data_IF_347341293083
#
_entry.id   IF_347341293083
#
_cell.length_a   1.000
_cell.length_b   1.000
_cell.length_c   1.000
_cell.angle_alpha   90.00
_cell.angle_beta   90.00
_cell.angle_gamma   90.00
#
_symmetry.space_group_name_H-M   'P 1'
#
loop_
_entity.id
_entity.type
_entity.pdbx_description
1 polymer ?
#
# COMPACT_ATOMS: atom_id res chain seq x y z
N UNK A 1 9.40 -12.74 -9.38
CA UNK A 1 9.99 -12.65 -8.28
C UNK A 1 9.73 -12.83 -7.35
N UNK A 2 9.56 -13.90 -6.08
CA UNK A 2 8.90 -14.07 -4.83
C UNK A 2 8.84 -12.44 -3.83
N UNK A 3 7.47 -12.20 -3.36
CA UNK A 3 8.16 -10.69 -2.40
C UNK A 3 6.61 -10.66 -1.26
N UNK A 4 7.54 -10.68 0.05
CA UNK A 4 6.53 -10.89 0.98
C UNK A 4 5.45 -9.38 1.34
N UNK A 5 4.51 -9.60 1.78
CA UNK A 5 3.50 -8.58 1.91
C UNK A 5 3.64 -8.52 3.48
N UNK A 6 4.00 -7.23 4.31
CA UNK A 6 3.98 -7.31 5.81
C UNK A 6 2.70 -6.93 6.19
N UNK A 7 1.27 -7.92 6.31
CA UNK A 7 -0.04 -7.47 6.53
C UNK A 7 -0.62 -8.52 6.92
N UNK A 8 -1.13 -8.69 7.95
CA UNK A 8 -2.22 -9.39 8.31
C UNK A 8 -3.99 -8.92 8.01
N UNK A 9 -4.01 -7.72 7.27
CA UNK A 9 -5.14 -7.24 6.72
C UNK A 9 -5.89 -8.61 5.73
N UNK A 10 -6.64 -9.00 5.86
CA UNK A 10 -7.16 -9.76 4.50
C UNK A 10 -7.64 -9.20 3.18
N UNK A 11 -8.47 -7.66 4.17
CA UNK A 11 -8.93 -6.89 3.06
C UNK A 11 -7.99 -5.74 1.78
N UNK A 12 -6.68 -6.05 2.64
CA UNK A 12 -5.30 -5.24 2.11
C UNK A 12 -4.63 -6.50 1.49
N UNK A 13 -4.79 -7.50 1.81
CA UNK A 13 -3.98 -8.33 1.02
C UNK A 13 -4.74 -8.56 -0.31
N UNK A 14 -5.82 -9.16 -0.48
CA UNK A 14 -7.43 -9.38 -1.33
C UNK A 14 -7.09 -8.19 -2.08
N UNK A 15 -6.70 -6.90 -1.99
CA UNK A 15 -6.55 -5.59 -3.26
C UNK A 15 -5.50 -5.71 -3.80
N UNK A 16 -4.62 -5.83 -3.10
CA UNK A 16 -2.90 -5.98 -3.35
C UNK A 16 -2.77 -6.91 -4.25
N UNK A 17 -3.19 -8.25 -4.29
CA UNK A 17 -3.21 -9.55 -4.69
C UNK A 17 -3.78 -9.47 -6.38
N UNK A 18 -4.69 -8.58 -6.39
CA UNK A 18 -5.92 -8.24 -7.12
C UNK A 18 -4.89 -7.52 -8.63
N UNK A 19 -3.86 -6.24 -7.93
CA UNK A 19 -3.42 -5.27 -8.66
C UNK A 19 -2.24 -5.59 -8.89
N UNK A 20 -1.23 -6.72 -8.22
CA UNK A 20 0.00 -7.04 -8.50
C UNK A 20 0.38 -7.77 -9.52
N UNK A 21 -0.82 -8.51 -9.76
CA UNK A 21 -0.62 -9.29 -11.31
C UNK A 21 -0.34 -10.41 -11.09
N UNK A 22 -0.11 -11.61 -12.22
CA UNK A 22 0.87 -12.93 -12.14
C UNK A 22 1.99 -12.61 -12.45
N UNK A 23 2.96 -11.69 -11.97
CA UNK A 23 4.55 -11.79 -12.02
C UNK A 23 5.17 -11.99 -10.73
N UNK A 24 4.44 -11.49 -9.83
CA UNK A 24 4.89 -11.85 -8.72
C UNK A 24 4.29 -12.73 -7.68
N UNK A 25 4.82 -13.27 -6.90
CA UNK A 25 4.81 -14.38 -6.27
C UNK A 25 4.63 -13.65 -5.01
N UNK A 26 3.36 -13.52 -4.46
CA UNK A 26 3.02 -12.68 -3.21
C UNK A 26 2.82 -13.83 -2.31
N UNK A 27 3.89 -13.59 -1.54
CA UNK A 27 4.19 -14.54 0.22
C UNK A 27 3.12 -13.02 1.54
N UNK A 28 2.23 -14.33 2.23
CA UNK A 28 1.72 -13.69 3.51
C UNK A 28 2.80 -13.61 4.65
N UNK A 29 2.92 -13.56 5.86
CA UNK A 29 3.16 -13.26 6.99
C UNK A 29 3.39 -14.58 7.28
N UNK A 30 2.52 -15.21 7.49
CA UNK A 30 2.00 -16.84 7.99
C UNK A 30 3.19 -17.73 7.14
N UNK A 31 3.30 -17.84 6.38
CA UNK A 31 4.14 -18.13 4.93
C UNK A 31 5.74 -18.43 5.22
N UNK A 32 5.89 -17.42 5.63
CA UNK A 32 6.97 -16.98 6.15
C UNK A 32 7.77 -16.96 7.60
N UNK A 33 6.77 -17.62 8.28
CA UNK A 33 6.35 -17.99 9.80
C UNK A 33 6.48 -16.89 10.74
N UNK A 34 6.15 -15.85 10.30
CA UNK A 34 6.07 -14.27 10.98
C UNK A 34 4.21 -14.52 11.19
N UNK A 35 3.57 -14.82 12.67
CA UNK A 35 2.61 -14.92 12.97
C UNK A 35 2.03 -13.92 14.00
N UNK A 36 3.19 -13.05 14.68
CA UNK A 36 2.85 -12.17 15.90
C UNK A 36 1.92 -10.82 14.85
N UNK A 37 1.66 -10.33 15.63
CA UNK A 37 1.49 -8.64 15.23
C UNK A 37 2.88 -7.48 15.08
N UNK A 38 2.55 -6.91 14.00
CA UNK A 38 3.75 -5.90 13.81
C UNK A 38 3.93 -4.82 14.72
N UNK A 39 4.36 -4.09 15.44
CA UNK A 39 3.97 -2.42 16.17
C UNK A 39 4.47 -1.75 15.10
N UNK A 40 3.09 -0.96 15.43
CA UNK A 40 3.29 0.16 14.38
C UNK A 40 3.35 1.48 15.70
N UNK A 41 4.73 1.58 15.67
CA UNK A 41 4.84 2.70 16.78
C UNK A 41 5.44 3.86 16.11
N UNK A 42 5.61 4.06 14.69
CA UNK A 42 5.82 5.57 13.61
C UNK A 42 4.53 6.44 14.27
N UNK A 43 5.10 7.92 14.00
CA UNK A 43 4.04 9.18 13.77
C UNK A 43 3.44 9.37 12.55
N UNK A 44 4.25 8.35 11.48
CA UNK A 44 3.74 8.95 10.52
C UNK A 44 3.20 7.78 9.50
N UNK A 45 2.51 7.74 8.55
CA UNK A 45 2.45 5.99 7.19
C UNK A 45 3.72 5.95 6.92
N UNK A 46 4.63 7.02 6.77
CA UNK A 46 5.99 6.67 6.01
C UNK A 46 7.10 6.00 7.07
N UNK A 47 6.86 6.32 8.12
CA UNK A 47 7.21 5.37 9.63
C UNK A 47 6.81 4.36 9.63
N UNK A 48 5.79 3.82 9.83
CA UNK A 48 4.89 2.81 9.87
C UNK A 48 5.06 1.86 8.71
N UNK A 49 5.07 2.32 7.55
CA UNK A 49 5.35 0.97 6.46
C UNK A 49 6.65 0.99 6.49
N UNK A 50 7.92 1.82 7.04
CA UNK A 50 8.98 1.32 6.94
C UNK A 50 9.35 0.28 8.23
N UNK A 51 8.68 0.96 9.42
CA UNK A 51 8.70 -0.50 10.44
C UNK A 51 8.55 -1.83 10.56
N UNK A 52 7.19 -1.75 9.49
CA UNK A 52 6.57 -3.01 9.17
C UNK A 52 7.33 -3.64 8.43
N UNK A 53 8.09 -3.33 6.86
CA UNK A 53 8.98 -3.80 5.97
C UNK A 53 10.27 -4.27 6.86
N UNK A 54 10.90 -3.34 7.32
CA UNK A 54 12.12 -3.79 8.06
C UNK A 54 11.96 -5.13 9.13
N UNK A 55 10.97 -4.54 9.77
CA UNK A 55 10.56 -6.14 11.03
C UNK A 55 10.72 -6.89 9.95
N UNK A 56 10.01 -7.12 8.74
CA UNK A 56 9.62 -8.72 7.83
C UNK A 56 11.49 -8.79 7.36
N UNK A 57 11.93 -7.73 6.35
CA UNK A 57 13.03 -7.75 6.41
C UNK A 57 14.29 -8.34 7.13
N UNK A 58 14.43 -7.99 8.73
CA UNK A 58 15.21 -8.01 9.40
C UNK A 58 15.17 -9.90 9.78
N UNK A 59 14.37 -10.20 9.65
CA UNK A 59 13.46 -12.01 10.17
C UNK A 59 14.12 -13.04 8.98
N UNK A 60 13.61 -12.10 7.60
CA UNK A 60 13.42 -13.31 6.83
C UNK A 60 14.46 -13.15 5.58
N UNK A 61 15.05 -11.82 5.74
CA UNK A 61 15.92 -11.46 4.97
C UNK A 61 15.91 -11.80 3.24
N UNK A 62 14.27 -12.03 3.03
CA UNK A 62 13.60 -12.13 2.10
C UNK A 62 13.33 -10.32 1.22
N UNK A 63 13.48 -10.10 0.52
CA UNK A 63 12.59 -8.75 -0.46
C UNK A 63 10.55 -9.06 0.09
N UNK A 64 10.32 -7.39 0.68
CA UNK A 64 9.23 -7.29 1.20
C UNK A 64 9.18 -5.87 0.86
N UNK A 65 7.66 -5.87 1.03
CA UNK A 65 7.05 -4.47 1.10
C UNK A 65 6.17 -4.26 2.31
N UNK A 66 5.92 -3.32 2.77
CA UNK A 66 4.63 -2.86 3.72
C UNK A 66 3.82 -1.82 3.33
N UNK A 67 2.60 -1.95 3.35
CA UNK A 67 1.98 -0.58 3.29
C UNK A 67 1.14 -0.31 4.73
N UNK A 68 1.52 0.96 4.72
CA UNK A 68 0.62 2.23 5.77
C UNK A 68 -0.30 3.12 5.20
N UNK A 69 -1.90 3.17 5.59
CA UNK A 69 -2.92 3.53 5.00
C UNK A 69 -3.59 4.50 6.19
N UNK A 70 -3.56 6.30 5.53
CA UNK A 70 -4.87 6.69 6.02
C UNK A 70 -5.87 7.87 5.95
N UNK A 71 -6.72 7.68 6.62
CA UNK A 71 -7.53 9.27 6.09
C UNK A 71 -7.35 10.32 7.23
N UNK A 72 -7.11 11.35 6.34
CA UNK A 72 -6.66 12.03 6.78
C UNK A 72 -7.86 13.38 6.34
N UNK A 73 -7.75 14.18 7.15
CA UNK A 73 -9.47 15.22 7.14
C UNK A 73 -9.26 16.51 7.55
N UNK A 74 -9.30 17.73 6.64
CA UNK A 74 -8.66 19.03 6.48
C UNK A 74 -9.09 19.54 8.23
N UNK A 75 -10.47 19.99 7.93
CA UNK A 75 -11.33 20.19 9.10
C UNK A 75 -10.92 19.59 10.89
N UNK A 76 -10.37 18.30 10.21
CA UNK A 76 -9.75 17.60 11.75
C UNK A 76 -8.17 17.50 12.06
N UNK A 77 -7.69 18.53 11.37
CA UNK A 77 -5.81 18.69 11.10
C UNK A 77 -5.11 17.40 10.69
N UNK A 78 -5.87 16.63 9.83
CA UNK A 78 -5.22 15.39 9.22
C UNK A 78 -6.08 14.32 10.26
N UNK A 79 -6.53 14.40 11.50
CA UNK A 79 -6.57 13.20 12.15
C UNK A 79 -8.39 12.59 11.09
N UNK A 80 -8.09 11.52 11.41
CA UNK A 80 -7.73 10.02 12.49
C UNK A 80 -6.27 9.87 11.71
N UNK A 81 -5.68 10.19 10.25
CA UNK A 81 -4.07 10.05 10.14
C UNK A 81 -3.49 8.43 10.36
N UNK A 82 -2.50 8.60 11.11
CA UNK A 82 -2.26 6.91 11.27
C UNK A 82 -3.07 6.02 12.08
N UNK A 83 -3.91 6.93 12.64
CA UNK A 83 -5.07 6.21 13.89
C UNK A 83 -5.87 5.91 13.46
N UNK A 84 -6.28 5.82 11.75
CA UNK A 84 -7.18 5.73 10.93
C UNK A 84 -8.03 4.23 11.34
N UNK A 85 -7.12 3.08 11.47
CA UNK A 85 -7.77 1.78 12.09
C UNK A 85 -8.23 1.72 13.43
N UNK A 86 -8.10 2.53 14.42
CA UNK A 86 -7.77 2.54 15.55
C UNK A 86 -8.80 3.82 16.28
N UNK A 87 -9.24 4.83 15.33
CA UNK A 87 -9.88 5.53 15.57
C UNK A 87 -10.36 5.89 17.12
N UNK A 88 -11.13 4.81 16.94
CA UNK A 88 -12.80 4.97 18.22
C UNK A 88 -11.80 4.28 19.27
N UNK A 89 -11.67 2.80 18.76
CA UNK A 89 -11.21 1.90 20.54
C UNK A 89 -9.90 1.42 19.47
N UNK A 90 -9.14 0.89 20.40
CA UNK A 90 -7.92 0.18 20.21
C UNK A 90 -7.92 -1.31 19.06
N UNK A 91 -9.52 -1.84 19.20
CA UNK A 91 -9.82 -2.41 18.27
C UNK A 91 -9.98 -1.77 17.05
N UNK A 92 -9.93 -2.95 15.74
CA UNK A 92 -10.62 -2.82 14.30
C UNK A 92 -12.17 -2.69 14.62
N UNK A 93 -12.59 -1.58 14.71
CA UNK A 93 -14.13 -1.34 14.88
C UNK A 93 -14.54 -0.45 13.60
N UNK A 94 -14.74 -0.83 12.48
CA UNK A 94 -15.16 0.29 11.24
C UNK A 94 -16.32 0.98 11.47
N UNK A 95 -17.33 0.44 12.30
CA UNK A 95 -18.78 1.32 12.77
C UNK A 95 -18.22 1.87 13.93
N UNK A 96 -17.89 1.95 14.99
CA UNK A 96 -17.24 3.20 15.85
C UNK A 96 -16.41 4.01 14.86
N UNK A 97 -15.45 3.90 14.48
CA UNK A 97 -14.71 4.58 13.76
C UNK A 97 -15.33 5.53 12.65
N UNK A 98 -16.51 5.19 11.81
CA UNK A 98 -17.33 5.89 10.97
C UNK A 98 -17.82 6.80 12.07
N UNK A 99 -18.58 6.89 12.88
CA UNK A 99 -19.62 6.65 14.18
C UNK A 99 -18.68 7.90 14.60
N UNK A 100 -17.83 7.83 15.38
CA UNK A 100 -16.87 9.05 16.00
C UNK A 100 -16.48 10.33 14.93
N UNK A 101 -15.97 9.74 13.39
CA UNK A 101 -15.34 10.34 12.26
C UNK A 101 -16.58 11.37 12.04
N UNK A 102 -17.69 11.26 11.52
CA UNK A 102 -19.27 11.84 11.49
C UNK A 102 -19.36 12.60 12.68
N UNK A 103 -19.02 12.15 14.25
CA UNK A 103 -19.71 13.36 15.10
C UNK A 103 -18.59 14.43 15.33
N UNK A 104 -17.41 14.19 14.80
CA UNK A 104 -16.28 15.41 14.98
C UNK A 104 -16.21 15.93 13.66
N UNK A 105 -17.25 15.52 12.41
CA UNK A 105 -17.68 16.51 11.46
C UNK A 105 -18.57 16.83 11.53
N UNK A 106 -19.85 16.75 12.91
CA UNK A 106 -20.82 17.98 13.03
C UNK A 106 -20.56 19.04 12.99
N UNK A 107 -21.85 20.04 12.30
CA UNK A 107 -21.63 21.70 11.92
C UNK A 107 -20.62 22.15 11.42
N UNK A 108 -19.44 20.96 10.88
CA UNK A 108 -17.94 21.36 10.33
C UNK A 108 -19.15 21.38 8.31
N UNK A 109 -18.80 22.83 7.99
CA UNK A 109 -18.57 22.72 6.18
C UNK A 109 -17.64 22.08 5.82
N UNK A 110 -16.41 22.14 5.93
CA UNK A 110 -15.32 21.55 5.47
C UNK A 110 -15.41 20.58 6.09
N UNK A 111 -15.62 19.29 4.59
CA UNK A 111 -15.59 17.73 4.78
C UNK A 111 -14.35 17.21 3.62
N UNK A 112 -13.67 18.08 3.10
CA UNK A 112 -12.33 17.65 2.51
C UNK A 112 -11.72 16.84 3.33
N UNK A 113 -10.90 16.13 2.30
CA UNK A 113 -10.50 15.06 3.09
C UNK A 113 -9.64 13.97 2.06
N UNK A 114 -8.69 13.42 2.66
CA UNK A 114 -7.53 12.38 1.42
C UNK A 114 -7.61 11.24 2.18
N UNK A 115 -7.63 10.09 1.56
CA UNK A 115 -6.91 8.53 1.60
C UNK A 115 -5.60 9.19 1.05
N UNK A 116 -4.72 8.25 1.67
CA UNK A 116 -3.21 8.22 1.46
C UNK A 116 -2.55 7.08 1.91
N UNK A 117 -2.44 6.11 1.00
CA UNK A 117 -1.15 4.99 1.11
C UNK A 117 0.37 5.38 1.28
N UNK A 118 0.99 4.41 1.58
CA UNK A 118 2.36 4.64 1.64
C UNK A 118 3.07 3.30 1.81
N UNK A 119 3.55 3.07 0.71
CA UNK A 119 3.89 1.35 0.49
C UNK A 119 6.34 1.61 0.48
N UNK A 120 6.37 1.39 1.71
CA UNK A 120 7.68 0.80 1.87
C UNK A 120 8.42 -0.41 1.69
N UNK A 121 8.86 -0.74 0.66
CA UNK A 121 9.98 -1.79 -0.29
C UNK A 121 11.30 -2.09 -0.17
N UNK A 122 11.63 -3.58 0.44
CA UNK A 122 12.94 -3.90 0.90
C UNK A 122 12.99 -4.37 -0.40
N UNK A 123 14.63 -4.58 -1.15
CA UNK A 123 14.92 -5.57 -1.92
C UNK A 123 16.27 -5.31 -1.43
N UNK A 124 17.22 -6.62 -1.66
CA UNK A 124 18.23 -6.10 -1.15
C UNK A 124 18.86 -5.59 -0.55
N UNK A 125 18.09 -5.59 0.56
CA UNK A 125 18.41 -4.42 1.85
C UNK A 125 18.54 -3.11 1.29
N UNK A 126 17.57 -3.03 0.38
CA UNK A 126 17.76 -1.12 -0.38
C UNK A 126 15.99 -0.73 -0.05
N UNK A 127 15.76 0.01 0.64
CA UNK A 127 14.48 0.60 1.00
C UNK A 127 14.08 1.65 0.19
N UNK A 128 12.96 1.50 -0.59
CA UNK A 128 12.16 2.34 -1.61
C UNK A 128 10.53 2.80 -1.23
N UNK A 129 10.64 3.90 -0.57
CA UNK A 129 9.15 4.36 -0.55
C UNK A 129 8.38 4.87 -2.18
N UNK A 130 7.18 4.64 -1.99
CA UNK A 130 6.05 4.82 -2.66
C UNK A 130 4.44 5.34 -2.51
N UNK A 131 3.68 6.62 -3.08
CA UNK A 131 2.58 6.53 -2.40
C UNK A 131 1.56 6.73 -3.35
N UNK A 132 0.30 6.42 -2.81
CA UNK A 132 -0.85 6.78 -3.64
C UNK A 132 -1.68 7.75 -3.25
N UNK A 133 -2.43 8.55 -3.14
CA UNK A 133 -3.24 9.63 -2.54
C UNK A 133 -4.65 9.84 -3.91
N UNK A 134 -5.56 9.97 -2.81
CA UNK A 134 -6.31 10.00 -3.80
C UNK A 134 -7.62 11.50 -2.63
N UNK A 135 -7.97 12.46 -3.25
CA UNK A 135 -8.53 13.61 -2.68
C UNK A 135 -10.00 13.29 -3.16
N UNK A 136 -10.91 13.84 -2.35
CA UNK A 136 -12.07 13.83 -1.71
C UNK A 136 -12.88 14.42 -0.51
N UNK A 137 -14.32 13.85 -0.86
CA UNK A 137 -15.24 14.66 0.35
C UNK A 137 -15.65 13.39 1.18
N UNK A 138 -15.86 14.13 2.87
CA UNK A 138 -16.67 12.66 3.61
C UNK A 138 -17.87 13.09 3.89
N UNK A 139 -19.03 12.34 3.61
CA UNK A 139 -20.54 12.80 3.20
C UNK A 139 -20.86 12.58 5.12
N UNK A 140 -21.96 12.84 4.96
CA UNK A 140 -23.04 13.46 5.98
C UNK A 140 -23.85 11.94 6.50
N UNK A 141 -23.64 10.97 5.28
CA UNK A 141 -24.42 9.40 6.11
C UNK A 141 -23.53 8.29 5.62
N UNK A 142 -23.67 7.45 5.84
CA UNK A 142 -22.84 6.21 5.55
C UNK A 142 -23.88 5.83 4.26
N UNK A 143 -23.16 5.37 2.97
CA UNK A 143 -23.73 5.06 1.75
C UNK A 143 -23.01 3.86 1.01
N UNK A 144 -23.39 2.74 0.68
CA UNK A 144 -22.88 1.32 0.14
C UNK A 144 -22.88 0.18 1.18
N UNK A 145 -22.09 -0.82 0.51
CA UNK A 145 -22.26 -1.84 1.04
C UNK A 145 -20.64 -2.79 1.31
N UNK A 146 -20.18 -2.54 -0.01
CA UNK A 146 -18.72 -2.70 -0.66
C UNK A 146 -17.30 -1.88 0.37
N UNK A 147 -16.59 -2.61 0.35
CA UNK A 147 -15.17 -2.11 0.42
C UNK A 147 -15.11 -2.00 2.56
N UNK A 148 -14.31 -1.31 3.21
CA UNK A 148 -14.17 -1.39 4.21
C UNK A 148 -13.62 -0.72 4.72
N UNK A 149 -13.47 0.07 6.13
CA UNK A 149 -13.03 1.52 6.77
C UNK A 149 -14.12 2.22 6.42
N UNK A 150 -13.52 3.30 6.25
CA UNK A 150 -14.18 4.70 5.70
C UNK A 150 -14.81 4.46 4.30
N UNK A 151 -14.73 3.79 3.92
CA UNK A 151 -15.36 3.41 2.62
C UNK A 151 -16.80 4.09 2.19
N UNK A 152 -17.74 3.80 3.05
CA UNK A 152 -19.43 3.89 3.07
C UNK A 152 -19.07 6.09 2.92
N UNK A 153 -18.30 6.68 3.77
CA UNK A 153 -18.13 7.58 4.33
C UNK A 153 -17.50 8.67 3.30
N UNK A 154 -16.66 8.04 2.02
CA UNK A 154 -15.59 8.92 1.42
C UNK A 154 -15.95 8.85 -0.27
N UNK A 155 -16.78 9.64 -0.86
CA UNK A 155 -16.81 10.55 -2.15
C UNK A 155 -15.23 10.67 -2.91
N UNK A 156 -14.55 10.19 -3.74
CA UNK A 156 -13.73 10.66 -4.00
C UNK A 156 -13.66 11.32 -5.45
N UNK A 157 -12.68 13.17 -5.13
CA UNK A 157 -13.05 13.85 -6.46
C UNK A 157 -13.39 13.60 -7.88
N UNK A 158 -14.45 13.93 -8.62
CA UNK A 158 -15.07 13.66 -9.61
C UNK A 158 -15.57 12.49 -9.92
N UNK A 159 -16.12 11.68 -8.58
CA UNK A 159 -17.10 10.98 -8.38
C UNK A 159 -18.47 11.24 -7.71
N UNK A 160 -19.70 10.69 -7.86
CA UNK A 160 -20.98 10.55 -6.96
C UNK A 160 -20.94 10.00 -6.03
N UNK A 161 -20.52 8.51 -6.01
CA UNK A 161 -20.60 7.89 -5.28
C UNK A 161 -19.78 7.68 -4.40
N UNK A 162 -19.89 6.89 -3.36
CA UNK A 162 -18.37 6.45 -1.92
C UNK A 162 -18.03 5.15 -2.69
N UNK A 163 -16.44 4.68 -1.93
CA UNK A 163 -15.97 3.33 -2.76
C UNK A 163 -16.81 2.85 -2.10
N UNK A 164 -17.99 2.72 -1.33
CA UNK A 164 -18.42 1.06 -0.70
C UNK A 164 -19.83 1.20 -1.71
N UNK A 165 -19.93 2.20 -2.44
CA UNK A 165 -21.03 2.29 -3.69
C UNK A 165 -20.45 1.35 -4.89
N UNK A 166 -18.97 1.32 -4.90
CA UNK A 166 -18.09 1.11 -6.60
C UNK A 166 -18.03 -0.49 -6.18
N UNK A 167 -17.91 -1.28 -7.30
CA UNK A 167 -16.98 -2.23 -7.39
C UNK A 167 -15.78 -2.17 -7.01
N UNK A 168 -15.15 -3.96 -6.90
CA UNK A 168 -13.79 -3.40 -6.15
C UNK A 168 -12.65 -3.48 -7.51
N UNK A 169 -13.15 -3.59 -8.93
CA UNK A 169 -12.65 -3.25 -10.14
C UNK A 169 -12.57 -1.53 -9.73
N UNK A 170 -13.50 -0.75 -9.97
CA UNK A 170 -13.80 0.44 -10.05
C UNK A 170 -13.00 1.43 -9.00
N UNK A 171 -13.31 0.76 -7.64
CA UNK A 171 -12.28 1.22 -6.49
C UNK A 171 -10.68 0.75 -6.78
N UNK A 172 -10.73 -0.15 -7.33
CA UNK A 172 -8.91 -0.35 -7.65
C UNK A 172 -8.34 0.88 -8.57
N UNK A 173 -9.08 0.55 -9.30
CA UNK A 173 -8.74 2.07 -10.76
C UNK A 173 -8.21 3.30 -9.99
N UNK A 174 -8.92 3.52 -9.12
CA UNK A 174 -8.62 5.26 -8.98
C UNK A 174 -8.77 5.12 -7.46
N UNK A 175 -8.55 4.66 -6.38
CA UNK A 175 -7.59 4.32 -5.09
C UNK A 175 -6.55 4.58 -4.85
N UNK A 176 -6.35 5.37 -3.64
CA UNK A 176 -4.97 5.47 -3.24
C UNK A 176 -4.54 4.29 -3.27
N UNK A 177 -4.65 3.12 -2.34
CA UNK A 177 -3.96 1.51 -2.54
C UNK A 177 -3.64 1.26 -4.04
N UNK A 178 -4.96 1.48 -4.88
CA UNK A 178 -4.71 1.07 -6.65
C UNK A 178 -3.43 1.94 -7.20
N UNK A 179 -3.41 3.52 -6.61
CA UNK A 179 -2.26 4.23 -7.10
C UNK A 179 -0.75 4.16 -6.81
N UNK A 180 -1.46 3.42 -5.02
CA UNK A 180 0.38 2.93 -5.02
C UNK A 180 0.73 1.77 -5.08
N UNK A 181 0.19 0.81 -5.51
CA UNK A 181 0.29 -0.20 -6.24
C UNK A 181 1.11 -0.38 -7.56
N UNK A 182 0.18 0.32 -8.04
CA UNK A 182 0.62 0.52 -9.33
C UNK A 182 2.24 1.08 -9.39
N UNK A 183 2.52 2.36 -8.56
CA UNK A 183 4.30 2.93 -8.47
C UNK A 183 4.77 1.69 -7.70
N UNK A 184 4.43 0.93 -7.01
CA UNK A 184 5.05 -0.22 -7.04
C UNK A 184 5.63 -2.00 -7.79
N UNK A 185 4.15 -1.48 -8.38
CA UNK A 185 4.85 -2.65 -9.96
C UNK A 185 5.77 -1.89 -10.79
N UNK A 186 5.73 -0.84 -10.90
CA UNK A 186 6.89 -0.04 -11.99
C UNK A 186 7.82 -0.28 -11.44
N UNK A 187 8.19 0.30 -9.95
CA UNK A 187 9.70 0.43 -9.23
C UNK A 187 10.49 -1.27 -9.44
N UNK A 188 9.02 -2.29 -9.05
CA UNK A 188 9.54 -3.58 -8.79
C UNK A 188 10.34 -4.38 -10.79
N UNK A 189 9.62 -3.73 -11.36
CA UNK A 189 10.02 -3.81 -13.35
C UNK A 189 11.24 -2.94 -13.12
N UNK A 190 11.51 -2.25 -12.69
CA UNK A 190 12.67 -1.14 -12.92
C UNK A 190 13.86 -2.27 -11.81
N UNK A 191 13.83 -2.38 -10.90
CA UNK A 191 14.47 -2.83 -10.14
C UNK A 191 14.83 -4.12 -10.97
N UNK A 192 13.98 -5.41 -11.86
CA UNK A 192 14.56 -6.58 -12.43
C UNK A 192 14.84 -5.82 -13.68
N UNK A 193 14.79 -5.19 -14.23
CA UNK A 193 15.58 -4.72 -15.33
C UNK A 193 17.10 -4.46 -15.44
N UNK A 194 17.25 -3.79 -14.38
CA UNK A 194 18.27 -3.14 -13.46
C UNK A 194 18.74 -4.42 -13.22
N UNK A 195 18.72 -5.51 -12.84
CA UNK A 195 19.54 -6.73 -12.21
C UNK A 195 19.48 -7.28 -13.43
N UNK A 196 18.76 -7.78 -14.90
CA UNK A 196 19.18 -7.96 -15.83
C UNK A 196 20.07 -7.50 -16.90
N UNK A 197 20.35 -5.99 -16.64
CA UNK A 197 21.65 -5.69 -17.37
C UNK A 197 22.82 -5.83 -16.69
N UNK A 198 22.97 -5.84 -15.01
CA UNK A 198 24.12 -6.31 -14.22
C UNK A 198 24.50 -7.71 -14.47
N UNK A 199 23.74 -8.56 -14.41
CA UNK A 199 23.80 -9.94 -15.13
C UNK A 199 24.92 -9.94 -16.48
N UNK A 200 23.96 -8.95 -17.48
CA UNK A 200 24.65 -9.66 -18.78
C UNK A 200 26.01 -8.66 -19.11
N UNK A 201 26.37 -7.30 -18.32
CA UNK A 201 27.82 -6.55 -18.07
C UNK A 201 28.67 -7.88 -17.09
N UNK A 202 27.79 -8.72 -16.45
CA UNK A 202 28.72 -9.74 -15.81
C UNK A 202 29.66 -10.91 -16.74
N UNK A 203 28.47 -11.02 -17.29
CA UNK A 203 28.68 -12.61 -18.50
C UNK A 203 30.06 -12.33 -19.38
N UNK A 204 31.16 -12.74 -19.34
CA UNK A 204 32.29 -12.42 -20.84
C UNK A 204 32.02 -12.52 -21.72
N UNK A 205 32.07 -11.52 -22.45
CA UNK A 205 32.12 -12.06 -23.79
C UNK A 205 32.54 -13.27 -24.44
N UNK A 206 32.04 -14.36 -24.35
CA UNK A 206 32.79 -15.07 -25.04
C UNK A 206 33.08 -15.11 -26.89
N UNK A 207 33.63 -14.27 -26.89
CA UNK A 207 34.77 -13.84 -28.00
C UNK A 207 35.45 -14.29 -28.08
N UNK A 208 36.14 -15.26 -28.69
CA UNK A 208 37.18 -16.25 -28.78
C UNK A 208 38.44 -15.24 -29.73
N UNK A 209 39.63 -15.80 -29.43
CA UNK A 209 40.17 -15.07 -29.79
C UNK A 209 40.05 -14.61 -31.68
N UNK A 210 40.96 -13.68 -32.56
CA UNK A 210 39.99 -13.80 -33.48
C UNK A 210 40.56 -14.52 -34.32
N UNK A 211 40.48 -15.11 -35.28
CA UNK A 211 41.17 -16.26 -36.32
C UNK A 211 42.43 -15.97 -36.77
N UNK A 212 43.25 -16.60 -36.89
CA UNK A 212 44.72 -16.24 -37.32
C UNK A 212 44.34 -16.43 -38.72
N UNK A 213 44.31 -14.74 -39.67
CA UNK A 213 44.77 -15.06 -40.99
C UNK A 213 45.66 -15.75 -41.36
N UNK A 214 45.76 -16.73 -42.11
CA UNK A 214 47.23 -17.74 -42.67
C UNK A 214 47.45 -16.86 -43.76
N UNK A 215 48.63 -16.38 -43.58
CA UNK A 215 49.09 -16.03 -44.94
C UNK A 215 49.38 -17.18 -46.36
#
# INVERSE_FOLDING_TARGET
>A
MKIVFATNNAHKLSEVSALLGDKFELMTLSEVGITEDIPETGATLDENASIKAHYVYERTGLSCFADDTGLEVEALGGAPGVHSARYATDGHDFAANNRKLLCELEGKSNRKARFRTVISLIVDGVERQVEGIVEGEITTSESGAEGFGYDPLFVPDGCDRTFAEMSAEEKNAISHRGRAVKKLVALLHDIENERQLEELERTPCMYGPPFPFDK
#
